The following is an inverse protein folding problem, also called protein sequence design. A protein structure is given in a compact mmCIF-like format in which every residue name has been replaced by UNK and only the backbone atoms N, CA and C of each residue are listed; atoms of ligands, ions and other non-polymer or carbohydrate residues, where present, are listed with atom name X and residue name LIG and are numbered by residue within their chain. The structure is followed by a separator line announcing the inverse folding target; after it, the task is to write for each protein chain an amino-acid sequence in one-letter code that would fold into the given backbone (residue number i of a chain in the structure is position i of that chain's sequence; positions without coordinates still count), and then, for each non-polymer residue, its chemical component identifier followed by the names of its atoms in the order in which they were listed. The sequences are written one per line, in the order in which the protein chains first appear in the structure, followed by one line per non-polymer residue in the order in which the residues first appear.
data_IF_885192630668
#
_entry.id   IF_885192630668
#
_cell.length_a   1.000
_cell.length_b   1.000
_cell.length_c   1.000
_cell.angle_alpha   90.00
_cell.angle_beta   90.00
_cell.angle_gamma   90.00
#
_symmetry.space_group_name_H-M   'P 1'
#
loop_
_entity.id
_entity.type
_entity.pdbx_description
1 polymer ?
#
# COMPACT_ATOMS: atom_id res chain seq x y z
N UNK A 1 18.90 -4.86 -5.59
CA UNK A 1 18.30 -3.26 -5.07
C UNK A 1 19.03 -2.01 -4.77
N UNK A 2 18.41 -0.94 -5.26
CA UNK A 2 18.87 0.22 -4.83
C UNK A 2 19.07 0.67 -3.60
N UNK A 3 17.99 0.62 -3.02
CA UNK A 3 17.45 0.60 -1.61
C UNK A 3 16.71 0.08 -0.62
N UNK A 4 17.39 0.00 0.07
CA UNK A 4 17.12 -1.20 0.97
C UNK A 4 15.49 -1.64 0.89
N UNK A 5 14.74 -2.81 1.74
CA UNK A 5 13.35 -2.68 1.95
C UNK A 5 12.50 -1.43 2.94
N UNK A 6 13.53 -1.28 3.90
CA UNK A 6 13.17 -0.23 4.73
C UNK A 6 12.85 1.13 4.16
N UNK A 7 14.06 1.43 3.53
CA UNK A 7 13.92 2.75 2.73
C UNK A 7 12.33 2.59 2.01
N UNK A 8 12.11 1.92 1.06
CA UNK A 8 11.04 1.11 0.23
C UNK A 8 9.49 1.46 1.80
N UNK A 9 9.82 0.99 2.45
CA UNK A 9 8.55 0.89 2.85
C UNK A 9 8.40 2.15 3.71
N UNK A 10 9.62 3.37 3.98
CA UNK A 10 9.21 4.48 4.34
C UNK A 10 8.96 5.46 3.12
N UNK A 11 9.14 5.28 1.82
CA UNK A 11 8.76 5.90 0.75
C UNK A 11 7.27 5.71 0.62
N UNK A 12 6.66 4.13 1.19
CA UNK A 12 5.26 3.81 0.99
C UNK A 12 4.27 4.72 1.66
N UNK A 13 4.94 5.47 2.76
CA UNK A 13 3.82 6.61 3.48
C UNK A 13 3.85 7.22 3.14
N UNK A 14 4.22 7.85 1.79
CA UNK A 14 3.93 9.34 0.97
C UNK A 14 2.69 8.32 0.35
N UNK A 15 2.26 7.35 0.34
CA UNK A 15 0.96 7.15 -0.20
C UNK A 15 -0.35 7.99 0.42
N UNK A 16 -0.13 7.54 1.76
CA UNK A 16 -1.24 8.66 2.61
C UNK A 16 -1.81 10.14 2.07
N UNK A 17 -0.94 10.96 2.65
CA UNK A 17 -0.62 12.23 1.95
C UNK A 17 -1.38 12.56 0.50
N UNK A 18 -0.18 11.75 -0.28
CA UNK A 18 -0.81 12.17 -1.63
C UNK A 18 -2.16 11.72 -2.06
N UNK A 19 -2.72 10.18 -1.43
CA UNK A 19 -4.19 9.81 -1.86
C UNK A 19 -4.99 11.07 -1.26
N UNK A 20 -4.75 11.44 -0.20
CA UNK A 20 -5.93 12.87 0.22
C UNK A 20 -5.48 14.26 -0.44
N UNK A 21 -4.17 14.54 -1.20
CA UNK A 21 -4.34 15.46 -1.59
C UNK A 21 -5.14 15.25 -2.83
N UNK A 22 -4.76 14.04 -3.72
CA UNK A 22 -5.25 13.70 -5.47
C UNK A 22 -7.19 13.16 -4.81
N UNK A 23 -6.95 12.67 -3.73
CA UNK A 23 -8.67 12.76 -3.35
C UNK A 23 -9.17 13.83 -3.75
N UNK A 24 -8.98 15.33 -2.90
CA UNK A 24 -9.44 16.19 -2.94
C UNK A 24 -9.27 16.98 -3.94
N UNK A 25 -8.26 16.91 -5.14
CA UNK A 25 -7.85 17.90 -5.81
C UNK A 25 -9.14 17.04 -7.31
N UNK A 26 -9.47 15.17 -7.17
CA UNK A 26 -10.26 14.76 -8.38
C UNK A 26 -11.36 14.50 -7.63
N UNK A 27 -11.69 14.07 -6.46
CA UNK A 27 -13.11 13.58 -6.05
C UNK A 27 -13.62 14.36 -4.96
N UNK A 28 -13.09 15.60 -4.74
CA UNK A 28 -13.44 16.79 -4.16
C UNK A 28 -13.93 16.00 -2.67
N UNK A 29 -12.95 15.25 -2.51
CA UNK A 29 -13.07 14.71 -0.78
C UNK A 29 -12.48 15.83 0.25
N UNK A 30 -13.10 16.12 1.39
CA UNK A 30 -12.58 17.16 2.16
C UNK A 30 -12.10 16.70 3.59
N UNK A 31 -11.01 16.09 3.72
CA UNK A 31 -10.72 15.96 5.45
C UNK A 31 -10.85 16.74 6.10
N UNK A 32 -11.26 16.03 7.26
CA UNK A 32 -11.85 17.19 8.38
C UNK A 32 -9.97 17.59 9.07
N UNK A 33 -9.72 18.94 9.72
CA UNK A 33 -8.64 19.09 10.56
C UNK A 33 -8.33 17.92 11.13
N UNK A 34 -8.91 17.74 11.52
CA UNK A 34 -8.84 16.70 13.18
C UNK A 34 -8.22 15.21 12.09
N UNK A 35 -8.87 14.39 11.14
CA UNK A 35 -8.70 13.58 10.03
C UNK A 35 -6.86 14.02 9.34
N UNK A 36 -6.47 15.04 9.34
CA UNK A 36 -5.14 15.83 8.58
C UNK A 36 -4.11 15.40 9.93
N UNK A 37 -4.65 16.10 11.35
CA UNK A 37 -3.73 15.50 12.42
C UNK A 37 -3.71 13.99 12.87
N UNK A 38 -4.68 13.17 12.95
CA UNK A 38 -4.66 11.42 13.02
C UNK A 38 -3.94 11.32 11.64
N UNK A 39 -3.72 11.63 10.53
CA UNK A 39 -3.59 11.34 9.32
C UNK A 39 -1.30 11.67 10.09
N UNK A 40 -1.38 12.73 10.06
CA UNK A 40 -0.12 13.09 10.60
C UNK A 40 1.00 12.05 11.88
N UNK A 41 -0.07 12.00 13.01
CA UNK A 41 0.69 11.66 13.84
C UNK A 41 0.51 9.95 13.89
N UNK A 42 -0.59 9.28 12.90
CA UNK A 42 -0.18 7.90 12.39
C UNK A 42 1.43 7.45 11.62
N UNK A 43 1.64 8.95 10.52
CA UNK A 43 2.49 8.29 9.79
C UNK A 43 4.10 8.51 10.23
N UNK A 44 3.80 9.35 11.35
CA UNK A 44 5.08 9.39 12.47
C UNK A 44 4.95 8.67 13.10
N UNK A 45 4.40 7.79 14.21
CA UNK A 45 3.91 6.50 14.79
C UNK A 45 4.88 5.61 13.94
N UNK A 46 4.57 5.33 12.45
CA UNK A 46 5.03 4.35 11.33
C UNK A 46 6.35 4.63 11.20
N UNK A 47 7.09 6.42 10.88
CA UNK A 47 7.78 6.35 10.80
C UNK A 47 9.13 6.11 11.91
N UNK A 48 8.99 5.89 13.75
CA UNK A 48 9.14 5.96 14.75
C UNK A 48 9.68 4.68 14.80
N UNK A 49 8.81 3.54 14.49
CA UNK A 49 8.37 2.18 14.39
C UNK A 49 9.57 1.78 13.53
N UNK A 50 9.82 1.87 11.90
CA UNK A 50 10.22 1.35 10.98
C UNK A 50 11.86 1.96 11.12
N UNK A 51 12.07 2.98 11.34
CA UNK A 51 13.69 3.42 11.47
C UNK A 51 14.25 2.95 12.55
N UNK A 52 13.75 2.68 13.33
CA UNK A 52 14.24 1.89 14.39
C UNK A 52 14.70 0.16 14.26
N UNK A 53 14.02 -0.51 13.92
CA UNK A 53 14.55 -2.10 13.48
C UNK A 53 16.14 -2.23 12.72
N UNK A 54 16.68 -1.34 12.99
CA UNK A 54 18.09 -1.51 11.96
C UNK A 54 19.19 -0.84 12.78
N UNK A 55 19.27 -0.45 14.35
CA UNK A 55 20.81 -0.45 14.89
C UNK A 55 21.85 -1.36 14.19
N UNK A 56 21.53 -2.37 13.96
CA UNK A 56 22.85 -3.60 14.20
C UNK A 56 23.71 -3.32 12.37
N UNK A 57 23.42 -2.71 11.57
CA UNK A 57 24.39 -2.00 10.31
C UNK A 57 24.41 -0.10 10.64
N UNK A 58 25.43 0.33 10.65
CA UNK A 58 25.49 1.56 10.19
C UNK A 58 24.95 2.04 8.87
N UNK A 59 23.52 3.05 9.02
CA UNK A 59 22.99 3.76 8.17
C UNK A 59 23.75 4.56 7.57
N UNK A 60 24.20 3.79 5.84
CA UNK A 60 24.84 4.45 5.20
C UNK A 60 23.60 5.15 4.03
N UNK A 61 23.81 6.17 4.67
CA UNK A 61 22.86 7.63 3.88
C UNK A 61 23.45 7.98 3.01
N UNK A 62 24.08 7.48 1.87
CA UNK A 62 24.47 7.42 0.55
C UNK A 62 23.56 6.76 -0.15
N UNK A 63 22.26 7.19 -0.32
CA UNK A 63 21.09 6.57 -1.25
C UNK A 63 21.57 7.17 -2.64
N UNK A 64 21.43 6.43 -3.55
CA UNK A 64 21.57 6.40 -4.94
C UNK A 64 20.23 7.49 -5.45
N UNK A 65 20.41 8.82 -6.07
CA UNK A 65 18.75 9.50 -6.36
C UNK A 65 18.21 8.89 -7.00
N UNK A 66 18.26 8.21 -7.90
CA UNK A 66 17.82 7.28 -8.60
C UNK A 66 16.59 6.33 -7.93
N UNK A 67 17.55 5.47 -6.50
CA UNK A 67 15.95 4.85 -5.67
C UNK A 67 15.50 5.72 -4.75
N UNK A 68 15.81 7.49 -4.63
CA UNK A 68 14.92 7.90 -3.90
C UNK A 68 13.88 8.41 -4.85
N UNK A 69 14.18 8.77 -6.28
CA UNK A 69 13.39 9.23 -7.00
C UNK A 69 12.14 8.48 -7.21
N UNK A 70 12.77 6.95 -7.63
CA UNK A 70 11.82 5.83 -7.87
C UNK A 70 10.86 5.17 -6.32
N UNK A 71 11.58 5.88 -5.23
CA UNK A 71 10.52 5.72 -3.95
C UNK A 71 9.82 6.28 -3.81
N UNK A 72 10.02 7.70 -3.93
CA UNK A 72 8.92 8.63 -4.23
C UNK A 72 7.59 8.32 -4.69
N UNK A 73 8.09 8.39 -6.56
CA UNK A 73 7.24 7.63 -7.87
C UNK A 73 6.18 6.73 -6.65
N UNK A 74 6.73 5.99 -6.29
CA UNK A 74 6.34 4.31 -5.99
C UNK A 74 5.11 4.70 -5.12
N UNK A 75 5.20 5.04 -3.92
CA UNK A 75 4.27 6.24 -2.82
C UNK A 75 3.22 6.78 -3.49
N UNK A 76 3.74 7.80 -4.60
CA UNK A 76 2.93 8.67 -4.88
C UNK A 76 1.74 8.31 -6.32
N UNK A 77 2.46 7.08 -6.93
CA UNK A 77 1.91 6.38 -7.88
C UNK A 77 0.73 5.43 -6.90
N UNK A 78 1.22 4.69 -5.73
CA UNK A 78 0.14 4.05 -5.12
C UNK A 78 -0.89 4.83 -4.19
N UNK A 79 -0.83 6.43 -3.92
CA UNK A 79 -1.92 7.17 -3.34
C UNK A 79 -3.20 7.34 -4.94
N UNK A 80 -1.93 8.17 -5.84
CA UNK A 80 -2.96 8.10 -7.01
C UNK A 80 -3.91 6.64 -7.54
N UNK A 81 -3.09 6.04 -7.55
CA UNK A 81 -3.90 4.76 -7.79
C UNK A 81 -4.61 4.33 -7.08
N UNK A 82 -5.32 4.47 -6.07
CA UNK A 82 -6.26 4.06 -5.20
C UNK A 82 -7.53 5.46 -5.30
N UNK A 83 -7.46 6.63 -5.61
CA UNK A 83 -8.19 7.94 -6.00
C UNK A 83 -8.40 7.78 -7.41
N UNK A 84 -7.77 7.23 -8.54
CA UNK A 84 -8.04 6.53 -9.63
C UNK A 84 -9.19 5.48 -9.60
N UNK A 85 -8.66 4.18 -8.96
CA UNK A 85 -9.60 3.57 -8.63
C UNK A 85 -11.11 3.45 -8.47
N UNK A 86 -11.08 4.39 -7.07
CA UNK A 86 -12.15 5.19 -6.44
C UNK A 86 -13.10 5.91 -7.50
N UNK A 87 -12.22 6.83 -8.15
CA UNK A 87 -12.97 7.65 -9.37
C UNK A 87 -13.92 6.48 -10.24
N UNK A 88 -13.11 5.30 -10.58
CA UNK A 88 -13.28 4.35 -11.53
C UNK A 88 -14.41 3.41 -11.14
N UNK A 89 -14.15 3.10 -10.10
CA UNK A 89 -15.96 3.06 -9.20
C UNK A 89 -16.61 3.75 -8.92
N UNK A 90 -17.13 4.99 -8.64
CA UNK A 90 -18.08 5.99 -8.59
C UNK A 90 -18.71 5.64 -10.10
N UNK A 91 -18.07 5.89 -10.68
CA UNK A 91 -18.17 6.15 -12.54
C UNK A 91 -19.12 4.60 -12.57
N UNK A 92 -18.66 3.11 -12.49
CA UNK A 92 -19.34 2.38 -12.94
C UNK A 92 -20.86 2.52 -11.98
N UNK A 93 -20.83 2.67 -10.12
CA UNK A 93 -21.96 3.03 -9.62
C UNK A 93 -22.86 3.56 -10.17
N UNK A 94 -22.63 4.65 -10.13
CA UNK A 94 -23.51 5.87 -11.32
C UNK A 94 -24.28 5.16 -12.19
N UNK A 95 -23.24 4.00 -13.08
CA UNK A 95 -23.96 3.82 -14.18
C UNK A 95 -24.60 2.18 -14.16
N UNK A 96 -24.82 1.72 -12.97
CA UNK A 96 -25.14 0.66 -12.58
C UNK A 96 -26.93 1.00 -12.56
N UNK A 97 -27.89 -0.17 -12.92
CA UNK A 97 -29.57 -0.24 -12.77
C UNK A 97 -29.11 -0.41 -11.65
N UNK A 98 -30.62 0.55 -10.74
CA UNK A 98 -30.99 0.37 -9.21
C UNK A 98 -31.70 -1.29 -8.73
N UNK A 99 -31.69 -1.88 -9.75
CA UNK A 99 -32.41 -3.76 -9.96
C UNK A 99 -30.84 -4.61 -9.43
N UNK A 100 -29.91 -4.07 -9.95
CA UNK A 100 -28.35 -4.54 -9.56
C UNK A 100 -27.82 -4.14 -8.46
N UNK A 101 -28.46 -3.37 -7.53
CA UNK A 101 -27.67 -3.04 -6.13
C UNK A 101 -26.77 -3.73 -5.77
N UNK A 102 -26.67 -5.25 -5.47
CA UNK A 102 -26.03 -6.25 -5.40
C UNK A 102 -24.82 -6.39 -5.47
N UNK A 103 -24.73 -6.13 -7.31
CA UNK A 103 -23.02 -6.00 -8.12
C UNK A 103 -22.75 -4.65 -7.38
N UNK A 104 -22.72 -3.67 -6.91
CA UNK A 104 -21.70 -2.90 -5.96
C UNK A 104 -20.60 -3.18 -5.30
N UNK A 105 -21.17 -4.19 -3.97
CA UNK A 105 -20.23 -5.02 -3.10
C UNK A 105 -19.65 -5.57 -4.32
N UNK A 106 -19.11 -5.90 -5.54
CA UNK A 106 -18.43 -6.75 -5.95
C UNK A 106 -17.33 -5.60 -7.24
N UNK A 107 -18.09 -4.37 -6.92
CA UNK A 107 -16.68 -3.50 -7.85
C UNK A 107 -15.44 -3.45 -7.32
N UNK A 108 -14.97 -3.31 -5.82
CA UNK A 108 -13.41 -3.09 -5.48
C UNK A 108 -12.62 -4.58 -6.12
N UNK A 109 -13.84 -6.51 -6.45
CA UNK A 109 -13.19 -6.94 -6.81
C UNK A 109 -13.14 -6.87 -8.60
N UNK A 110 -13.59 -6.39 -9.51
CA UNK A 110 -13.93 -5.81 -10.23
C UNK A 110 -12.57 -4.65 -10.91
N UNK A 111 -12.40 -3.74 -9.87
CA UNK A 111 -11.39 -3.12 -9.83
C UNK A 111 -9.74 -3.66 -9.94
N UNK A 112 -10.04 -4.57 -8.85
CA UNK A 112 -8.88 -5.38 -8.48
C UNK A 112 -8.04 -5.77 -9.71
N UNK A 113 -8.97 -6.58 -10.45
CA UNK A 113 -8.76 -7.58 -11.68
C UNK A 113 -8.21 -6.90 -12.70
N UNK A 114 -9.17 -5.24 -13.11
CA UNK A 114 -8.51 -4.29 -14.07
C UNK A 114 -7.34 -3.99 -13.87
N UNK A 115 -6.81 -3.16 -12.32
CA UNK A 115 -5.27 -3.08 -12.11
C UNK A 115 -4.41 -3.98 -12.43
N UNK A 116 -4.81 -5.74 -12.06
CA UNK A 116 -4.08 -6.30 -12.33
C UNK A 116 -3.66 -6.43 -13.72
N UNK A 117 -4.60 -6.60 -14.58
CA UNK A 117 -4.64 -6.67 -16.20
C UNK A 117 -3.47 -5.95 -16.53
N UNK A 118 -3.78 -4.68 -16.27
CA UNK A 118 -3.33 -2.91 -16.24
C UNK A 118 -1.45 -3.24 -15.81
N UNK A 119 -1.59 -3.92 -14.58
CA UNK A 119 -0.15 -4.04 -14.05
C UNK A 119 0.72 -5.27 -14.80
N UNK A 120 -0.06 -6.10 -15.24
CA UNK A 120 0.52 -7.56 -16.08
C UNK A 120 0.87 -7.05 -17.70
N UNK A 121 0.45 -5.70 -18.52
CA UNK A 121 0.56 -5.38 -19.65
C UNK A 121 2.15 -4.41 -19.51
N UNK A 122 2.32 -3.66 -18.07
CA UNK A 122 2.96 -3.14 -17.39
C UNK A 122 4.39 -3.59 -17.50
N UNK A 123 4.27 -4.91 -16.46
CA UNK A 123 5.13 -5.86 -16.29
C UNK A 123 5.87 -6.65 -17.57
N UNK A 124 5.18 -7.09 -18.05
CA UNK A 124 5.04 -7.50 -19.98
C UNK A 124 5.95 -6.48 -20.74
N UNK A 125 5.27 -5.31 -20.84
CA UNK A 125 6.36 -3.83 -21.74
C UNK A 125 7.63 -3.91 -20.72
N UNK A 126 7.76 -3.63 -19.87
CA UNK A 126 9.38 -3.86 -19.34
C UNK A 126 9.90 -4.87 -19.35
N UNK A 127 9.62 -5.80 -19.34
CA UNK A 127 10.87 -7.78 -19.77
C UNK A 127 11.02 -7.35 -21.39
N UNK A 128 10.07 -7.04 -22.11
CA UNK A 128 10.16 -6.65 -23.53
C UNK A 128 11.02 -5.50 -23.52
N UNK A 129 11.51 -4.42 -23.24
CA UNK A 129 12.44 -3.80 -22.88
C UNK A 129 13.67 -3.75 -22.41
N UNK A 130 13.49 -4.62 -20.92
CA UNK A 130 15.03 -4.95 -20.35
C UNK A 130 15.18 -6.41 -21.14
N UNK A 131 14.25 -6.96 -22.09
CA UNK A 131 15.07 -8.27 -22.89
C UNK A 131 15.68 -9.40 -22.03
N UNK A 132 14.39 -9.43 -20.59
CA UNK A 132 15.17 -10.29 -19.20
C UNK A 132 13.98 -11.82 -19.22
N UNK A 133 13.25 -12.38 -20.48
CA UNK A 133 12.68 -13.57 -21.23
C UNK A 133 13.18 -14.63 -20.60
N UNK A 134 14.63 -14.77 -20.38
CA UNK A 134 15.12 -15.34 -20.01
C UNK A 134 15.16 -16.09 -18.98
N UNK A 135 15.52 -15.01 -17.90
CA UNK A 135 15.02 -15.17 -16.31
C UNK A 135 13.89 -15.45 -15.75
N UNK A 136 12.84 -14.73 -16.56
CA UNK A 136 11.27 -15.33 -16.40
C UNK A 136 10.99 -16.88 -16.76
N UNK A 137 11.65 -17.09 -17.24
CA UNK A 137 11.24 -18.45 -18.06
C UNK A 137 12.16 -19.58 -16.92
N UNK A 138 13.18 -19.34 -16.57
CA UNK A 138 13.87 -19.99 -15.10
C UNK A 138 12.89 -19.63 -13.78
N UNK A 139 12.54 -18.55 -13.73
CA UNK A 139 11.62 -18.26 -12.34
C UNK A 139 10.14 -19.30 -12.81
N UNK A 140 9.90 -19.18 -13.78
CA UNK A 140 8.60 -20.26 -14.03
C UNK A 140 8.57 -21.71 -13.89
N UNK A 141 10.06 -22.02 -14.17
CA UNK A 141 10.51 -23.20 -13.91
C UNK A 141 10.39 -23.98 -13.23
N UNK A 142 10.35 -23.28 -11.38
CA UNK A 142 10.92 -23.83 -10.10
C UNK A 142 9.00 -23.56 -9.63
N UNK A 143 9.14 -25.02 -9.96
CA UNK A 143 7.61 -25.75 -9.02
C UNK A 143 7.14 -24.87 -7.18
N UNK A 144 8.23 -25.06 -6.91
CA UNK A 144 7.95 -24.37 -5.50
C UNK A 144 8.27 -23.06 -5.27
N UNK A 145 9.29 -22.18 -6.12
CA UNK A 145 8.80 -21.20 -6.16
C UNK A 145 7.41 -20.18 -6.57
N UNK A 146 7.40 -20.98 -7.72
CA UNK A 146 5.68 -20.94 -8.50
C UNK A 146 4.67 -21.35 -7.47
N UNK A 147 4.45 -22.14 -6.64
CA UNK A 147 3.42 -22.53 -5.72
C UNK A 147 3.53 -21.45 -4.75
N UNK A 148 4.71 -21.14 -4.12
CA UNK A 148 4.28 -20.30 -3.21
C UNK A 148 4.15 -18.51 -3.63
N UNK A 149 4.37 -18.16 -4.92
CA UNK A 149 4.02 -17.31 -5.63
C UNK A 149 2.84 -17.25 -5.77
N UNK A 150 1.78 -18.06 -6.42
CA UNK A 150 0.48 -17.99 -6.38
C UNK A 150 -0.34 -17.68 -5.04
N UNK A 151 -0.17 -18.49 -4.04
CA UNK A 151 -0.13 -18.85 -2.78
C UNK A 151 -0.03 -16.91 -1.97
N UNK A 152 1.06 -15.98 -2.11
CA UNK A 152 1.36 -15.02 -2.47
C UNK A 152 0.45 -14.20 -2.92
N UNK A 153 0.20 -14.24 -4.35
CA UNK A 153 -0.47 -13.69 -5.44
C UNK A 153 -2.16 -13.40 -4.87
N UNK A 154 -2.48 -14.76 -4.36
CA UNK A 154 -4.04 -14.94 -4.15
C UNK A 154 -4.31 -14.30 -3.02
N UNK A 155 -3.80 -14.21 -1.73
CA UNK A 155 -3.68 -13.51 -0.75
C UNK A 155 -3.76 -11.50 -0.75
N UNK A 156 -2.41 -11.61 -1.37
CA UNK A 156 -2.18 -10.08 -1.06
C UNK A 156 -2.36 -9.36 -2.35
N UNK A 157 -2.20 -9.38 -3.58
CA UNK A 157 -2.61 -8.73 -4.83
C UNK A 157 -4.24 -8.90 -5.32
N UNK A 158 -4.81 -10.26 -4.50
CA UNK A 158 -6.17 -10.45 -5.36
C UNK A 158 -7.14 -10.32 -3.92
N UNK A 159 -7.00 -11.13 -2.79
CA UNK A 159 -8.17 -10.69 -1.84
C UNK A 159 -7.50 -9.42 -0.73
N UNK A 160 -6.05 -9.22 -0.19
CA UNK A 160 -5.63 -7.65 -0.08
C UNK A 160 -5.83 -6.86 -0.50
N UNK A 161 -5.72 -6.59 -2.03
CA UNK A 161 -5.65 -5.44 -3.19
C UNK A 161 -7.61 -5.08 -2.92
N UNK A 162 -8.00 -5.77 -3.22
CA UNK A 162 -9.64 -6.20 -3.17
C UNK A 162 -10.79 -5.74 -1.79
N UNK A 163 -9.93 -6.12 -0.86
CA UNK A 163 -10.54 -5.55 0.84
C UNK A 163 -10.06 -3.97 0.68
N UNK A 164 -8.99 -3.70 0.48
CA UNK A 164 -8.66 -2.35 0.38
C UNK A 164 -9.43 -1.48 0.08
N UNK A 165 -9.48 -1.60 -1.31
CA UNK A 165 -10.11 -0.79 -2.31
C UNK A 165 -12.05 -1.05 -2.03
N UNK A 166 -12.32 -2.16 -1.02
CA UNK A 166 -13.53 -2.12 -0.70
C UNK A 166 -13.59 -0.85 0.41
N UNK A 167 -12.39 -0.71 1.37
CA UNK A 167 -12.41 0.12 2.44
C UNK A 167 -12.14 1.93 2.01
N UNK A 168 -11.84 2.14 0.56
CA UNK A 168 -11.76 2.77 -0.43
C UNK A 168 -12.96 3.73 -0.67
N UNK A 169 -13.95 2.47 -1.14
CA UNK A 169 -15.22 2.53 -1.60
C UNK A 169 -16.43 3.35 -0.39
N UNK A 170 -16.00 2.85 0.82
CA UNK A 170 -16.74 3.23 1.87
C UNK A 170 -16.22 4.26 2.74
N UNK A 171 -15.25 4.88 2.62
CA UNK A 171 -14.38 6.11 2.99
C UNK A 171 -13.63 7.16 1.90
N UNK A 172 -13.20 8.19 2.86
CA UNK A 172 -12.29 9.01 2.29
C UNK A 172 -10.43 8.06 1.84
N UNK A 173 -10.24 8.30 0.86
CA UNK A 173 -9.38 7.98 0.22
C UNK A 173 -7.81 7.71 1.12
N UNK A 174 -7.94 9.38 1.37
CA UNK A 174 -6.58 9.40 2.41
C UNK A 174 -7.02 9.03 3.76
N UNK A 175 -8.08 8.35 4.38
CA UNK A 175 -7.91 7.92 5.84
C UNK A 175 -7.65 6.35 5.83
N UNK A 176 -8.52 6.14 4.38
CA UNK A 176 -7.96 4.29 4.01
C UNK A 176 -6.79 3.87 3.60
N UNK A 177 -6.32 4.57 3.45
CA UNK A 177 -4.96 4.51 2.73
C UNK A 177 -3.62 4.75 3.98
N UNK A 178 -4.40 5.79 4.46
CA UNK A 178 -4.17 5.73 6.28
C UNK A 178 -3.58 4.40 6.77
N UNK A 179 -4.94 3.81 7.30
CA UNK A 179 -5.21 2.93 7.81
C UNK A 179 -4.27 1.67 6.90
N UNK A 180 -4.36 1.52 5.59
CA UNK A 180 -3.60 0.68 5.11
C UNK A 180 -1.76 0.57 5.30
N UNK A 181 -1.73 1.58 5.83
CA UNK A 181 0.25 2.35 5.54
C UNK A 181 0.39 1.91 7.53
N UNK A 182 -0.68 1.41 8.15
CA UNK A 182 -0.45 0.39 9.08
C UNK A 182 -0.10 -1.16 9.61
N UNK A 183 0.17 -1.12 8.00
CA UNK A 183 0.60 -3.13 7.97
C UNK A 183 2.20 -2.70 8.42
N UNK A 184 2.94 -1.90 8.87
CA UNK A 184 4.33 -2.56 9.38
C UNK A 184 4.39 -2.78 11.01
N UNK A 185 2.94 -1.94 11.49
CA UNK A 185 2.85 -2.39 12.75
C UNK A 185 1.85 -3.22 12.98
N UNK A 186 1.18 -4.30 12.29
CA UNK A 186 0.44 -5.24 12.31
C UNK A 186 1.05 -6.67 12.29
N UNK A 187 2.49 -6.47 11.07
CA UNK A 187 3.51 -7.35 11.08
C UNK A 187 4.45 -7.48 12.37
N UNK A 188 4.35 -6.78 13.33
CA UNK A 188 5.48 -6.81 14.57
C UNK A 188 4.91 -8.24 15.10
N UNK A 189 3.83 -8.63 15.88
CA UNK A 189 2.71 -9.29 16.92
C UNK A 189 3.35 -10.47 15.95
N UNK A 190 2.76 -11.03 14.35
CA UNK A 190 3.77 -12.36 13.48
C UNK A 190 4.77 -12.51 13.76
N UNK A 191 5.88 -11.46 13.36
CA UNK A 191 6.95 -11.58 13.12
C UNK A 191 7.69 -12.18 14.10
N UNK A 192 6.76 -11.09 15.54
CA UNK A 192 7.77 -12.32 16.87
C UNK A 192 7.00 -13.30 17.08
N UNK A 193 5.70 -13.93 16.50
CA UNK A 193 5.38 -15.05 17.52
C UNK A 193 5.63 -16.01 16.82
N UNK A 194 5.85 -15.86 15.18
CA UNK A 194 6.47 -16.89 14.57
C UNK A 194 7.74 -16.79 13.94
N UNK A 195 8.33 -16.17 13.73
CA UNK A 195 10.03 -15.95 13.60
C UNK A 195 10.77 -15.65 14.93
N UNK A 196 10.40 -15.33 16.22
CA UNK A 196 10.74 -15.02 17.42
C UNK A 196 12.04 -13.87 16.96
N UNK A 197 11.71 -12.66 16.46
CA UNK A 197 11.93 -11.99 16.14
C UNK A 197 11.97 -11.14 17.23
N UNK A 198 13.14 -10.33 17.70
CA UNK A 198 13.00 -9.54 18.95
C UNK A 198 12.63 -7.83 18.86
N UNK A 199 11.36 -7.77 19.51
CA UNK A 199 10.95 -6.52 19.69
C UNK A 199 11.30 -5.15 20.29
N UNK A 200 11.95 -4.20 19.60
CA UNK A 200 11.96 -3.34 19.92
C UNK A 200 11.26 -2.30 21.06
N UNK A 201 11.93 -1.75 22.00
CA UNK A 201 10.95 -0.34 22.88
C UNK A 201 10.11 0.56 22.03
N UNK A 202 11.13 0.87 21.10
CA UNK A 202 10.39 1.66 20.00
C UNK A 202 9.59 1.32 18.70
N UNK A 203 10.01 0.11 18.33
CA UNK A 203 8.68 -0.50 17.85
C UNK A 203 7.32 -0.18 18.44
N UNK A 204 7.17 -1.20 19.70
CA UNK A 204 5.89 -0.48 20.49
C UNK A 204 5.21 0.92 20.50
N UNK A 205 6.04 1.79 21.08
CA UNK A 205 5.88 3.20 21.23
C UNK A 205 5.39 4.04 20.00
N UNK A 206 6.13 3.38 18.50
CA UNK A 206 6.12 4.11 17.72
C UNK A 206 4.15 3.15 16.89
N UNK A 207 4.44 2.25 17.31
CA UNK A 207 2.76 1.64 17.34
C UNK A 207 1.71 2.08 17.58
N UNK A 208 1.70 2.15 19.47
CA UNK A 208 1.07 3.10 20.27
C UNK A 208 0.84 4.64 19.71
N UNK A 209 1.61 5.21 18.83
CA UNK A 209 1.24 6.47 18.77
C UNK A 209 0.67 6.34 17.07
N UNK A 210 0.94 5.32 16.75
CA UNK A 210 0.24 5.06 15.11
C UNK A 210 -1.46 5.06 15.81
N UNK A 211 -1.45 3.84 16.30
CA UNK A 211 -3.14 3.64 17.12
C UNK A 211 -3.51 4.46 17.55
N UNK A 212 -3.32 5.20 18.21
CA UNK A 212 -3.59 7.25 18.59
C UNK A 212 -3.59 8.19 17.71
N UNK A 213 -3.25 8.64 16.71
CA UNK A 213 -3.61 8.75 15.54
C UNK A 213 -4.53 7.94 14.50
N UNK A 214 -5.37 6.91 14.43
CA UNK A 214 -5.97 6.29 13.86
C UNK A 214 -7.03 6.63 14.88
N UNK A 215 -6.80 6.86 15.98
CA UNK A 215 -8.49 7.36 16.93
C UNK A 215 -9.13 8.17 16.63
N UNK A 216 -7.86 8.95 16.25
CA UNK A 216 -8.19 10.56 15.95
C UNK A 216 -9.71 10.62 14.26
N UNK A 217 -9.42 9.77 13.53
CA UNK A 217 -10.87 9.80 12.63
C UNK A 217 -11.92 9.41 13.21
N UNK A 218 -12.09 8.70 13.93
CA UNK A 218 -13.03 8.17 14.49
C UNK A 218 -14.44 9.19 16.07
N UNK A 219 -13.27 9.85 16.19
CA UNK A 219 -13.91 11.20 17.07
C UNK A 219 -14.32 12.02 16.37
#
# INVERSE_FOLDING_TARGET
MLIGSRFGQLFMTLAPPSAALFGWIILGETLSVQALIGMFVTLLGIGISVFHKGSSHKISLKLPLSGILFGIGAGVGQGVGLVLSKMGMNYYEASIPKEMTDSITMLPFAATFIRAITGAVGFIALLCVRGKWQEFGQALRDKRSMHMTWWATFTGPFIGVALSLMAVQYTETGIASTLMALTPIFIIAPAHWCFKQPVTYKEVLGAIISVFGVSLFFI
#
